data_IF_991485917474
#
_entry.id   IF_991485917474
#
_cell.length_a   1.000
_cell.length_b   1.000
_cell.length_c   1.000
_cell.angle_alpha   90.00
_cell.angle_beta   90.00
_cell.angle_gamma   90.00
#
_symmetry.space_group_name_H-M   'P 1'
#
loop_
_entity.id
_entity.type
_entity.pdbx_description
1 polymer ?
#
# COMPACT_ATOMS: atom_id res chain seq x y z
N UNK A 1 -36.30 23.48 28.73
CA UNK A 1 -34.59 23.22 28.63
C UNK A 1 -33.87 22.22 29.04
N UNK A 2 -32.78 21.31 28.70
CA UNK A 2 -32.19 20.16 29.26
C UNK A 2 -30.48 20.25 29.28
N UNK A 3 -29.70 20.86 29.74
CA UNK A 3 -28.44 21.18 30.41
C UNK A 3 -28.38 22.11 29.11
N UNK A 4 -28.67 23.04 28.76
CA UNK A 4 -28.92 24.27 27.72
C UNK A 4 -29.26 23.92 26.65
N UNK A 5 -29.78 22.82 26.29
CA UNK A 5 -30.42 22.11 25.23
C UNK A 5 -31.95 22.28 24.97
N UNK A 6 -32.20 22.35 24.33
CA UNK A 6 -34.11 22.33 23.66
C UNK A 6 -34.56 21.04 23.31
N UNK A 7 -35.56 20.81 24.89
CA UNK A 7 -36.02 19.70 24.60
C UNK A 7 -37.18 19.20 23.34
N UNK A 8 -37.02 18.68 22.62
CA UNK A 8 -37.43 18.26 21.66
C UNK A 8 -38.91 17.35 21.67
N UNK A 9 -40.11 17.64 21.82
CA UNK A 9 -41.35 17.31 21.69
C UNK A 9 -41.51 16.12 20.06
N UNK A 10 -42.13 14.82 21.24
CA UNK A 10 -42.27 13.48 20.32
C UNK A 10 -42.74 13.88 19.12
N UNK A 11 -43.66 14.25 18.87
CA UNK A 11 -44.12 15.13 17.39
C UNK A 11 -42.94 15.54 16.19
N UNK A 12 -42.28 16.22 16.91
CA UNK A 12 -41.20 17.07 16.01
C UNK A 12 -39.82 16.45 16.12
N UNK A 13 -39.95 15.33 16.48
CA UNK A 13 -38.46 14.07 16.61
C UNK A 13 -38.01 13.83 15.04
N UNK A 14 -39.08 13.48 14.03
CA UNK A 14 -39.07 13.14 12.94
C UNK A 14 -38.30 14.59 12.40
N UNK A 15 -38.50 15.57 12.32
CA UNK A 15 -38.55 16.48 11.72
C UNK A 15 -36.86 17.27 12.42
N UNK A 16 -36.46 17.30 13.36
CA UNK A 16 -35.29 17.67 13.80
C UNK A 16 -34.20 16.31 13.52
N UNK A 17 -34.54 14.89 13.73
CA UNK A 17 -33.42 14.09 13.02
C UNK A 17 -33.20 14.44 11.27
N UNK A 18 -34.19 15.07 10.88
CA UNK A 18 -34.40 15.41 9.20
C UNK A 18 -32.89 16.13 9.12
N UNK A 19 -33.48 17.50 10.00
CA UNK A 19 -32.89 18.84 10.21
C UNK A 19 -30.84 18.53 10.48
N UNK A 20 -31.03 17.62 11.61
CA UNK A 20 -29.58 16.55 11.78
C UNK A 20 -28.94 16.24 10.65
N UNK A 21 -29.50 15.51 10.07
CA UNK A 21 -29.21 14.66 8.79
C UNK A 21 -29.13 15.64 7.93
N UNK A 22 -29.27 16.77 7.27
CA UNK A 22 -29.67 17.23 6.05
C UNK A 22 -28.45 17.36 4.96
N UNK A 23 -27.32 17.44 5.92
CA UNK A 23 -25.98 17.57 5.18
C UNK A 23 -25.16 15.75 5.10
N UNK A 24 -26.16 15.03 5.32
CA UNK A 24 -25.86 13.37 5.34
C UNK A 24 -24.58 13.42 6.34
N UNK A 25 -24.22 14.17 7.07
CA UNK A 25 -22.95 13.62 7.72
C UNK A 25 -23.52 12.27 8.72
N UNK A 26 -22.57 11.43 8.76
CA UNK A 26 -22.00 10.18 9.92
C UNK A 26 -22.90 10.38 11.51
N UNK A 27 -22.95 9.09 12.15
CA UNK A 27 -23.42 9.34 13.04
C UNK A 27 -22.51 10.17 13.81
N UNK A 28 -21.18 10.24 14.23
CA UNK A 28 -20.99 11.36 15.30
C UNK A 28 -21.22 12.63 14.41
N UNK A 29 -21.50 12.68 13.43
CA UNK A 29 -21.52 14.63 13.37
C UNK A 29 -22.79 14.73 13.40
N UNK A 30 -23.98 13.87 13.26
CA UNK A 30 -25.13 13.94 13.70
C UNK A 30 -25.24 14.46 15.68
N UNK A 31 -24.51 13.51 15.92
CA UNK A 31 -24.41 13.25 17.33
C UNK A 31 -23.63 14.47 18.19
N UNK A 32 -22.60 15.27 17.58
CA UNK A 32 -22.10 16.59 17.98
C UNK A 32 -23.12 17.67 17.88
N UNK A 33 -23.55 17.78 16.71
CA UNK A 33 -24.76 18.94 16.50
C UNK A 33 -25.96 18.36 17.65
N UNK A 34 -26.11 17.29 17.65
CA UNK A 34 -27.46 17.12 18.54
C UNK A 34 -26.93 17.36 20.24
N UNK A 35 -25.76 17.63 20.35
CA UNK A 35 -24.94 17.43 21.73
C UNK A 35 -25.09 18.74 22.07
N UNK A 36 -25.03 19.59 20.76
CA UNK A 36 -24.65 21.46 20.89
C UNK A 36 -26.32 21.75 21.20
N UNK A 37 -27.36 21.35 20.37
CA UNK A 37 -28.53 22.13 20.16
C UNK A 37 -29.80 21.41 20.74
N UNK A 38 -29.63 19.85 21.06
CA UNK A 38 -31.41 19.56 21.29
C UNK A 38 -31.26 18.26 21.97
N UNK A 39 -32.12 18.12 22.78
CA UNK A 39 -32.23 16.49 23.52
C UNK A 39 -33.44 15.98 23.72
N UNK A 40 -33.69 14.68 24.12
CA UNK A 40 -34.48 13.48 24.12
C UNK A 40 -34.46 12.55 24.70
N UNK A 41 -35.11 11.64 24.95
CA UNK A 41 -35.11 10.08 25.63
C UNK A 41 -34.46 9.54 24.32
N UNK A 42 -33.52 9.07 24.50
CA UNK A 42 -33.50 8.15 23.48
C UNK A 42 -32.92 7.96 21.88
N UNK A 43 -32.24 9.65 21.88
CA UNK A 43 -31.88 10.57 20.46
C UNK A 43 -30.75 9.92 20.05
N UNK A 44 -30.16 9.16 20.81
CA UNK A 44 -28.42 8.43 19.74
C UNK A 44 -29.19 7.15 19.23
N UNK A 45 -29.79 6.23 19.42
CA UNK A 45 -30.12 5.14 18.47
C UNK A 45 -31.24 5.69 17.79
N UNK A 46 -31.92 6.61 17.60
CA UNK A 46 -32.73 7.65 16.62
C UNK A 46 -31.88 8.16 15.42
N UNK A 47 -30.80 8.48 15.55
CA UNK A 47 -29.69 9.11 15.18
C UNK A 47 -29.03 8.21 14.02
N UNK A 48 -28.40 6.91 14.89
CA UNK A 48 -28.02 6.04 13.91
C UNK A 48 -29.03 5.38 13.09
N UNK A 49 -30.43 4.81 13.57
CA UNK A 49 -31.46 4.34 12.77
C UNK A 49 -32.02 5.43 11.86
N UNK A 50 -32.14 6.92 11.76
CA UNK A 50 -31.85 8.00 10.51
C UNK A 50 -30.77 7.75 9.58
N UNK A 51 -29.62 7.66 10.03
CA UNK A 51 -28.18 7.33 9.02
C UNK A 51 -28.50 6.21 8.13
N UNK A 52 -28.57 5.14 9.01
CA UNK A 52 -28.71 3.75 8.63
C UNK A 52 -29.90 3.13 7.55
N UNK A 53 -30.93 4.33 7.47
CA UNK A 53 -31.91 4.18 6.87
C UNK A 53 -31.75 4.60 5.27
N UNK A 54 -30.96 6.02 5.37
CA UNK A 54 -30.54 7.52 4.23
C UNK A 54 -29.96 6.41 3.04
N UNK A 55 -30.70 5.76 1.93
CA UNK A 55 -30.00 5.73 0.76
C UNK A 55 -29.14 6.03 -0.12
N UNK A 56 -28.73 7.33 0.01
CA UNK A 56 -27.89 8.54 -0.06
C UNK A 56 -26.57 8.03 0.50
N UNK A 57 -26.46 8.28 1.79
CA UNK A 57 -25.71 7.73 2.52
C UNK A 57 -25.11 6.53 2.48
N UNK A 58 -26.00 5.56 2.30
CA UNK A 58 -25.08 3.88 1.99
C UNK A 58 -24.59 3.79 0.69
N UNK A 59 -25.59 4.50 -0.43
CA UNK A 59 -24.71 4.85 -1.57
C UNK A 59 -23.25 5.28 -1.90
N UNK A 60 -22.87 6.01 -0.96
CA UNK A 60 -21.58 7.22 -0.97
C UNK A 60 -21.14 6.65 0.57
N UNK A 61 -21.70 5.81 1.01
CA UNK A 61 -20.65 5.23 2.32
C UNK A 61 -19.07 4.74 1.78
N UNK A 62 -17.69 4.89 2.27
CA UNK A 62 -16.73 4.44 1.79
C UNK A 62 -16.74 2.73 2.06
N UNK A 63 -16.27 2.01 0.84
CA UNK A 63 -16.22 0.74 0.97
C UNK A 63 -15.73 -0.32 2.19
N UNK A 64 -16.07 -1.11 2.74
CA UNK A 64 -15.53 -2.13 3.38
C UNK A 64 -13.93 -1.84 3.71
N UNK A 65 -13.69 -1.70 4.72
CA UNK A 65 -12.13 -1.70 4.98
C UNK A 65 -11.51 -2.90 4.29
N UNK A 66 -11.01 -2.77 3.10
CA UNK A 66 -9.99 -4.30 2.81
C UNK A 66 -10.01 -5.16 4.26
N UNK A 67 -10.48 -6.27 4.33
CA UNK A 67 -9.71 -7.27 5.03
C UNK A 67 -8.17 -6.71 5.60
N UNK A 68 -7.37 -7.27 6.66
CA UNK A 68 -5.96 -7.13 6.70
C UNK A 68 -5.57 -7.84 5.86
N UNK A 69 -4.18 -7.38 5.38
CA UNK A 69 -3.59 -8.49 4.29
C UNK A 69 -2.93 -9.22 5.22
N UNK A 70 -3.25 -10.54 4.70
CA UNK A 70 -2.51 -11.76 5.44
C UNK A 70 -0.82 -11.47 5.81
N UNK A 71 -0.45 -11.86 6.36
CA UNK A 71 1.25 -11.12 6.95
C UNK A 71 1.82 -12.20 5.72
N UNK A 72 2.51 -11.89 4.82
CA UNK A 72 3.51 -12.20 4.21
C UNK A 72 4.51 -13.67 5.08
N UNK A 73 4.63 -14.78 4.43
CA UNK A 73 5.39 -15.58 5.30
C UNK A 73 6.44 -14.81 5.37
N UNK A 74 7.51 -15.02 6.06
CA UNK A 74 8.83 -14.07 6.42
C UNK A 74 9.78 -15.47 5.79
N UNK A 75 10.93 -15.20 5.44
CA UNK A 75 12.09 -16.57 4.49
C UNK A 75 12.34 -16.92 5.74
N UNK A 76 12.69 -18.38 5.48
CA UNK A 76 13.53 -18.95 7.00
C UNK A 76 14.87 -19.17 6.90
N UNK A 77 15.57 -18.61 5.62
CA UNK A 77 17.06 -18.38 5.60
C UNK A 77 17.58 -17.48 3.76
N UNK A 78 18.55 -16.89 3.98
CA UNK A 78 19.33 -16.29 3.15
C UNK A 78 18.77 -16.20 1.82
N UNK A 79 18.28 -15.39 1.34
CA UNK A 79 17.85 -15.71 -0.66
C UNK A 79 17.33 -16.19 -0.72
N UNK A 80 16.12 -16.74 0.19
CA UNK A 80 14.73 -17.48 -0.17
C UNK A 80 14.36 -17.19 -0.94
N UNK A 81 13.71 -15.32 -0.17
CA UNK A 81 12.97 -14.24 -1.12
C UNK A 81 13.05 -13.13 -1.22
N UNK A 82 13.65 -12.63 -2.57
CA UNK A 82 14.16 -11.38 -3.16
C UNK A 82 12.95 -10.73 -3.12
N UNK A 83 13.50 -8.89 -3.31
CA UNK A 83 12.65 -8.38 -3.93
C UNK A 83 13.54 -7.62 -4.79
N UNK A 84 13.03 -6.60 -5.67
CA UNK A 84 13.68 -6.56 -6.57
C UNK A 84 13.25 -4.99 -7.27
N UNK A 85 13.74 -4.19 -7.37
CA UNK A 85 13.24 -2.63 -8.37
C UNK A 85 14.22 -1.96 -9.25
N UNK A 86 13.95 -0.94 -9.81
CA UNK A 86 14.66 -0.41 -10.90
C UNK A 86 14.28 1.29 -9.82
N UNK A 87 15.90 1.62 -9.88
CA UNK A 87 15.50 3.40 -9.59
C UNK A 87 16.86 4.12 -10.68
N UNK A 88 16.19 5.37 -10.53
CA UNK A 88 17.11 6.46 -10.97
C UNK A 88 17.46 7.32 -10.40
N UNK A 89 19.21 7.94 -10.63
CA UNK A 89 19.77 8.42 -9.48
C UNK A 89 20.37 9.37 -10.53
N UNK A 90 21.43 10.36 -10.52
CA UNK A 90 22.33 11.33 -11.45
C UNK A 90 22.06 10.74 -12.53
N UNK A 91 20.78 10.97 -13.13
CA UNK A 91 20.05 10.62 -15.03
C UNK A 91 20.46 9.39 -15.48
N UNK A 92 21.41 8.26 -14.45
CA UNK A 92 21.45 7.06 -14.74
C UNK A 92 20.06 6.16 -14.27
N UNK A 93 20.01 4.58 -14.45
CA UNK A 93 19.40 3.91 -14.31
C UNK A 93 20.03 2.57 -13.41
N UNK A 94 19.23 2.40 -12.44
CA UNK A 94 20.23 1.05 -11.39
C UNK A 94 19.29 0.10 -10.98
N UNK A 95 19.37 -1.34 -10.83
CA UNK A 95 18.62 -2.10 -10.95
C UNK A 95 18.86 -2.60 -9.22
N UNK A 96 17.78 -3.47 -8.31
CA UNK A 96 18.57 -3.45 -7.44
C UNK A 96 17.45 -4.49 -6.79
N UNK A 97 18.02 -5.67 -5.88
CA UNK A 97 17.95 -6.60 -5.76
C UNK A 97 18.18 -6.92 -4.28
N UNK A 98 17.08 -6.76 -3.01
CA UNK A 98 17.26 -7.01 -1.64
C UNK A 98 16.86 -8.58 -1.15
N UNK A 99 17.74 -9.34 -0.38
CA UNK A 99 17.25 -10.22 0.20
C UNK A 99 16.36 -9.60 1.68
N UNK A 100 15.09 -10.36 1.45
CA UNK A 100 14.26 -10.35 2.90
C UNK A 100 14.55 -11.03 3.99
N UNK A 101 15.34 -12.16 4.00
CA UNK A 101 15.83 -12.46 5.38
C UNK A 101 16.73 -11.63 6.38
N UNK A 102 17.83 -10.86 5.53
CA UNK A 102 19.05 -10.29 5.90
C UNK A 102 19.21 -8.85 5.90
N UNK A 103 17.72 -8.28 4.72
CA UNK A 103 18.32 -7.25 4.32
C UNK A 103 19.87 -6.58 3.35
N UNK A 104 20.20 -7.60 2.78
CA UNK A 104 21.56 -7.43 1.75
C UNK A 104 20.66 -6.86 0.91
N UNK A 105 21.03 -5.90 0.13
CA UNK A 105 21.29 -5.54 -0.74
C UNK A 105 22.36 -6.02 -2.01
N UNK A 106 22.30 -6.36 -3.39
CA UNK A 106 22.91 -5.97 -4.33
C UNK A 106 22.44 -4.67 -5.15
N UNK A 107 23.50 -4.14 -6.35
CA UNK A 107 22.84 -3.47 -6.81
C UNK A 107 23.58 -3.60 -8.57
N UNK A 108 23.46 -3.00 -9.65
CA UNK A 108 23.86 -3.20 -10.87
C UNK A 108 23.09 -2.03 -11.49
N UNK A 109 24.36 -1.48 -12.36
CA UNK A 109 24.78 -0.02 -13.29
C UNK A 109 23.90 -0.62 -14.17
N UNK A 110 22.36 -0.02 -14.79
CA UNK A 110 21.99 0.26 -15.67
C UNK A 110 22.04 1.00 -16.77
N UNK A 111 23.19 1.84 -16.97
CA UNK A 111 23.61 2.87 -17.97
C UNK A 111 22.22 3.76 -17.72
N UNK A 112 21.80 4.51 -19.29
CA UNK A 112 21.13 5.63 -19.01
C UNK A 112 19.53 5.22 -19.46
N UNK A 113 19.52 4.15 -19.79
CA UNK A 113 18.35 3.41 -19.87
C UNK A 113 17.75 2.26 -19.11
N UNK A 114 16.66 2.46 -19.07
CA UNK A 114 15.74 1.14 -18.03
C UNK A 114 16.25 -0.12 -18.74
N UNK A 115 16.97 -0.97 -18.33
CA UNK A 115 17.34 -2.77 -18.46
C UNK A 115 16.30 -3.05 -19.67
N UNK A 116 16.62 -3.51 -20.50
CA UNK A 116 15.85 -4.54 -21.12
C UNK A 116 15.89 -6.35 -20.68
N UNK A 117 14.94 -7.05 -20.82
CA UNK A 117 14.50 -8.27 -20.72
C UNK A 117 15.79 -9.11 -20.58
N UNK A 118 16.80 -9.38 -21.71
CA UNK A 118 17.61 -9.55 -22.11
C UNK A 118 18.90 -9.22 -20.51
N UNK A 119 19.04 -7.98 -20.95
CA UNK A 119 19.68 -7.36 -19.67
C UNK A 119 19.06 -8.05 -17.95
N UNK A 120 17.82 -8.11 -17.63
CA UNK A 120 17.78 -8.20 -16.34
C UNK A 120 18.16 -10.19 -16.20
N UNK A 121 17.80 -10.79 -17.20
CA UNK A 121 18.14 -12.18 -16.98
C UNK A 121 19.13 -12.38 -16.81
N UNK A 122 20.27 -11.93 -17.80
CA UNK A 122 21.89 -11.81 -17.27
C UNK A 122 22.07 -11.58 -15.62
N UNK A 123 21.37 -10.18 -15.48
CA UNK A 123 21.69 -9.91 -13.99
C UNK A 123 21.08 -11.05 -12.88
N UNK A 124 19.76 -11.31 -13.03
CA UNK A 124 19.34 -12.22 -12.27
C UNK A 124 20.27 -14.10 -12.17
N UNK A 125 21.00 -14.34 -13.43
CA UNK A 125 21.55 -15.47 -14.04
C UNK A 125 23.06 -15.18 -12.96
N UNK A 126 23.35 -13.91 -12.97
CA UNK A 126 24.82 -13.92 -11.89
C UNK A 126 24.28 -13.31 -10.67
N UNK A 127 23.67 -13.00 -10.03
CA UNK A 127 22.77 -12.93 -8.71
C UNK A 127 22.50 -14.73 -8.43
N UNK A 128 21.70 -15.51 -9.43
CA UNK A 128 21.27 -16.57 -8.84
C UNK A 128 22.71 -17.44 -8.61
N UNK A 129 23.65 -16.79 -9.63
CA UNK A 129 25.23 -17.57 -9.36
C UNK A 129 25.92 -17.67 -8.51
N UNK A 130 25.78 -16.61 -7.47
CA UNK A 130 26.26 -16.21 -5.95
C UNK A 130 25.32 -16.08 -5.14
N UNK A 131 24.33 -16.42 -5.16
CA UNK A 131 23.46 -16.27 -4.07
C UNK A 131 22.59 -17.51 -3.72
N UNK A 132 22.15 -17.96 -5.33
CA UNK A 132 21.53 -19.35 -4.77
C UNK A 132 20.34 -18.82 -5.93
N UNK A 133 19.16 -19.68 -6.32
CA UNK A 133 18.34 -19.59 -6.61
C UNK A 133 17.21 -19.38 -6.22
N UNK A 134 16.39 -17.98 -5.77
CA UNK A 134 15.51 -17.73 -4.90
C UNK A 134 14.15 -18.21 -5.15
N UNK A 135 13.48 -19.09 -4.07
CA UNK A 135 12.32 -19.81 -4.10
C UNK A 135 11.03 -18.72 -4.84
N UNK A 136 11.21 -17.19 -4.52
CA UNK A 136 10.47 -16.33 -4.76
C UNK A 136 11.36 -14.88 -4.88
N UNK A 137 10.86 -14.35 -6.48
CA UNK A 137 10.92 -12.57 -6.33
C UNK A 137 10.06 -11.81 -6.21
N UNK A 138 9.74 -11.17 -5.69
CA UNK A 138 8.75 -9.58 -5.46
C UNK A 138 9.43 -8.75 -5.97
N UNK A 139 8.21 -7.90 -7.16
CA UNK A 139 8.41 -6.90 -8.32
C UNK A 139 7.19 -5.94 -8.47
N UNK A 140 7.83 -4.77 -8.65
CA UNK A 140 6.46 -4.02 -9.03
C UNK A 140 6.13 -4.80 -10.27
N UNK A 141 4.58 -3.94 -10.98
CA UNK A 141 4.68 -4.73 -12.41
C UNK A 141 5.24 -3.83 -13.21
N UNK A 142 6.40 -3.51 -13.02
CA UNK A 142 7.38 -3.05 -14.41
C UNK A 142 7.22 -3.82 -15.29
N UNK A 143 7.45 -3.40 -16.61
CA UNK A 143 7.43 -3.88 -18.34
C UNK A 143 8.26 -4.47 -18.49
N UNK A 144 9.79 -4.48 -17.90
CA UNK A 144 10.85 -5.18 -18.27
C UNK A 144 10.51 -6.96 -17.08
N UNK A 145 9.78 -6.78 -16.15
CA UNK A 145 9.45 -7.74 -15.15
C UNK A 145 8.65 -8.62 -15.89
N UNK A 146 7.10 -8.06 -16.55
CA UNK A 146 6.26 -8.32 -16.63
C UNK A 146 6.27 -9.59 -18.06
N UNK A 147 7.50 -8.65 -19.11
CA UNK A 147 8.07 -8.94 -20.16
C UNK A 147 7.64 -10.62 -20.43
N UNK A 148 7.29 -11.33 -21.38
CA UNK A 148 7.21 -12.84 -21.39
C UNK A 148 8.22 -13.43 -21.28
N UNK A 149 9.49 -13.21 -21.98
CA UNK A 149 10.77 -13.74 -21.67
C UNK A 149 11.31 -13.44 -20.96
N UNK A 150 10.70 -12.62 -19.60
CA UNK A 150 11.30 -12.48 -18.16
C UNK A 150 10.80 -13.67 -17.39
N UNK A 151 9.15 -13.41 -17.65
CA UNK A 151 8.13 -14.73 -16.81
C UNK A 151 8.61 -15.96 -17.33
N UNK A 152 8.64 -16.43 -18.40
CA UNK A 152 9.27 -17.24 -18.97
C UNK A 152 10.46 -17.82 -18.30
N UNK A 153 11.56 -16.90 -18.60
CA UNK A 153 13.08 -17.03 -17.72
C UNK A 153 12.77 -17.41 -16.12
N UNK A 154 12.15 -17.13 -15.17
CA UNK A 154 11.70 -17.07 -13.76
C UNK A 154 10.94 -18.02 -13.96
N UNK A 155 10.08 -19.01 -14.48
CA UNK A 155 9.53 -20.10 -14.84
C UNK A 155 10.73 -21.64 -14.74
N UNK A 156 11.58 -21.25 -16.03
CA UNK A 156 12.30 -22.03 -16.07
C UNK A 156 13.45 -22.31 -14.79
N UNK A 157 13.67 -21.35 -14.47
CA UNK A 157 14.27 -21.28 -12.84
C UNK A 157 14.01 -21.76 -12.14
N UNK A 158 12.05 -22.23 -11.88
CA UNK A 158 11.39 -22.38 -10.62
C UNK A 158 11.03 -20.92 -10.16
N UNK A 159 11.72 -19.91 -10.11
CA UNK A 159 11.26 -18.93 -9.09
C UNK A 159 9.67 -18.64 -9.56
N UNK A 160 8.96 -18.51 -8.29
CA UNK A 160 7.61 -17.57 -7.72
C UNK A 160 7.51 -16.07 -8.36
N UNK A 161 7.16 -15.48 -9.26
CA UNK A 161 7.29 -14.17 -9.13
C UNK A 161 5.99 -13.85 -8.54
N UNK A 162 5.97 -12.83 -7.61
CA UNK A 162 5.14 -11.89 -6.73
C UNK A 162 5.19 -10.37 -7.41
N UNK A 163 3.92 -10.54 -7.81
CA UNK A 163 4.06 -8.94 -7.72
C UNK A 163 3.27 -8.22 -6.08
N UNK A 164 4.40 -7.26 -6.17
CA UNK A 164 4.13 -5.97 -5.35
C UNK A 164 2.95 -5.11 -5.61
N UNK A 165 1.85 -5.24 -5.41
CA UNK A 165 0.40 -4.52 -5.10
C UNK A 165 0.94 -3.51 -4.45
N UNK A 166 0.05 -2.12 -5.43
CA UNK A 166 0.16 -0.82 -4.41
C UNK A 166 0.15 -0.47 -3.04
N UNK A 167 -1.24 -1.63 -3.26
CA UNK A 167 -2.17 -1.57 -2.19
C UNK A 167 -1.48 -2.39 -0.60
N UNK A 168 -0.44 -3.22 -0.76
CA UNK A 168 0.24 -3.86 0.26
C UNK A 168 1.42 -3.97 0.59
N UNK A 169 2.04 -1.97 0.46
CA UNK A 169 3.21 -1.85 0.87
C UNK A 169 3.67 -2.59 2.22
N UNK A 170 3.25 -2.77 3.41
CA UNK A 170 3.29 -2.58 4.54
C UNK A 170 3.93 -4.69 4.49
N UNK A 171 3.50 -5.24 3.58
CA UNK A 171 4.27 -6.78 3.54
C UNK A 171 5.19 -6.75 3.66
N UNK A 172 6.02 -5.17 3.08
CA UNK A 172 7.15 -5.92 2.38
C UNK A 172 8.68 -4.77 3.20
N UNK A 173 7.99 -4.45 4.04
CA UNK A 173 8.85 -3.35 5.17
C UNK A 173 10.27 -3.61 4.80
N UNK A 174 10.69 -4.64 4.98
CA UNK A 174 12.57 -5.07 5.08
C UNK A 174 12.90 -4.39 3.91
N UNK A 175 12.68 -5.19 2.81
CA UNK A 175 12.64 -5.17 1.51
C UNK A 175 12.85 -3.49 0.90
N UNK A 176 11.49 -2.66 1.56
CA UNK A 176 11.07 -1.95 1.07
C UNK A 176 12.45 -0.49 1.79
N UNK A 177 12.65 -0.84 2.86
CA UNK A 177 13.61 -0.03 3.56
C UNK A 177 14.72 -0.20 3.15
N UNK A 178 15.63 -1.94 2.98
CA UNK A 178 16.15 -2.08 1.73
C UNK A 178 16.65 -1.13 0.72
N UNK A 179 15.81 -1.43 -0.27
CA UNK A 179 15.60 -0.41 -1.19
C UNK A 179 15.51 0.87 -1.34
N UNK A 180 14.80 1.62 -0.62
CA UNK A 180 15.06 2.74 0.22
C UNK A 180 16.29 3.53 0.19
N UNK A 181 17.10 2.51 1.28
CA UNK A 181 18.43 2.75 2.13
C UNK A 181 19.18 2.96 0.89
N UNK A 182 19.50 2.23 -0.08
CA UNK A 182 20.21 1.59 -1.45
C UNK A 182 19.89 3.19 -2.19
N UNK A 183 18.82 3.49 -2.38
CA UNK A 183 18.48 4.19 -3.20
C UNK A 183 18.92 6.00 -2.85
N UNK A 184 19.08 5.67 -1.60
CA UNK A 184 19.53 6.60 -0.56
C UNK A 184 21.14 7.04 -0.71
N UNK A 185 22.03 5.86 -0.72
CA UNK A 185 22.95 5.72 -0.79
C UNK A 185 23.55 6.42 -2.01
N UNK A 186 23.06 5.51 -2.94
CA UNK A 186 23.57 6.26 -4.29
C UNK A 186 23.20 7.57 -4.40
N UNK A 187 22.46 8.28 -4.17
CA UNK A 187 22.04 9.34 -4.58
C UNK A 187 22.78 10.62 -4.13
N UNK A 188 23.08 10.17 -2.73
CA UNK A 188 24.02 10.86 -1.75
C UNK A 188 25.49 10.80 -2.38
N UNK A 189 26.17 9.62 -2.82
CA UNK A 189 27.39 9.14 -3.73
C UNK A 189 27.48 9.42 -4.69
N UNK A 190 26.41 9.41 -5.11
CA UNK A 190 26.86 9.69 -6.84
C UNK A 190 27.29 11.09 -7.55
N UNK A 191 28.25 11.28 -8.23
CA UNK A 191 28.67 12.35 -9.04
C UNK A 191 27.93 12.76 -10.14
N UNK A 192 27.97 14.17 -10.03
CA UNK A 192 27.66 14.92 -11.41
C UNK A 192 27.65 14.11 -12.82
N UNK A 193 28.71 13.50 -13.02
CA UNK A 193 28.74 12.24 -14.27
C UNK A 193 28.28 10.64 -13.77
N UNK A 194 27.83 10.17 -12.67
CA UNK A 194 27.03 9.20 -12.27
C UNK A 194 27.63 8.20 -11.85
N UNK A 195 29.41 8.32 -11.81
CA UNK A 195 30.11 7.30 -11.16
C UNK A 195 30.28 7.57 -9.53
N UNK A 196 30.15 6.73 -8.83
CA UNK A 196 30.38 6.54 -7.62
C UNK A 196 31.15 6.08 -6.52
#
# INVERSE_FOLDING_TARGET
LYKGRVVIPHALRPLALETLHSAHQGVTGMTLRAQSSVWWPGITPQIKETRDKCRTCNQCAPSQPSAPPEPLSSPDYPFQQVAADYFQAGGYTYHVIVDRFSGWPTVQFCGSSSGNSRQLQEWLRQHFATYGIPEELATDGGLTYMAHESQKFLTDYGVRHRLSSVAFAQSNKRAELGVKSMKRLIRENTNGDGSL
#
